data_IF_821391299324
#
_entry.id   IF_821391299324
#
_cell.length_a   1.000
_cell.length_b   1.000
_cell.length_c   1.000
_cell.angle_alpha   90.00
_cell.angle_beta   90.00
_cell.angle_gamma   90.00
#
_symmetry.space_group_name_H-M   'P 1'
#
loop_
_entity.id
_entity.type
_entity.pdbx_description
1 polymer ?
#
# COMPACT_ATOMS: atom_id res chain seq x y z
N UNK A 1 13.23 2.51 -28.02
CA UNK A 1 12.92 2.54 -26.55
C UNK A 1 13.19 0.93 -26.26
N UNK A 2 13.99 1.25 -24.58
CA UNK A 2 14.51 -0.19 -23.84
C UNK A 2 13.16 -0.36 -23.39
N UNK A 3 12.89 -1.95 -23.89
CA UNK A 3 12.00 -2.90 -23.08
C UNK A 3 11.59 -2.64 -21.80
N UNK A 4 10.66 -1.90 -21.48
CA UNK A 4 10.35 -1.87 -19.84
C UNK A 4 10.45 -3.59 -19.16
N UNK A 5 10.92 -4.08 -18.49
CA UNK A 5 10.65 -5.12 -17.46
C UNK A 5 10.13 -5.49 -16.39
N UNK A 6 9.15 -6.32 -16.17
CA UNK A 6 8.06 -6.80 -15.05
C UNK A 6 7.99 -8.05 -14.68
N UNK A 7 8.28 -7.86 -13.11
CA UNK A 7 8.47 -9.14 -12.28
C UNK A 7 6.85 -8.89 -11.44
N UNK A 8 6.49 -9.86 -11.49
CA UNK A 8 4.76 -10.57 -10.49
C UNK A 8 5.30 -11.32 -9.43
N UNK A 9 5.06 -10.74 -8.18
CA UNK A 9 5.20 -11.12 -7.22
C UNK A 9 3.99 -11.67 -6.19
N UNK A 10 3.96 -12.71 -5.61
CA UNK A 10 3.19 -12.97 -5.00
C UNK A 10 3.39 -12.18 -3.98
N UNK A 11 2.74 -11.39 -3.30
CA UNK A 11 3.43 -10.01 -1.79
C UNK A 11 2.49 -10.59 -0.74
N UNK A 12 1.79 -12.14 -0.76
CA UNK A 12 1.32 -12.67 0.79
C UNK A 12 0.00 -13.30 0.43
N UNK A 13 0.04 -14.52 0.84
CA UNK A 13 -1.07 -15.69 1.00
C UNK A 13 -2.69 -15.62 1.74
N UNK A 14 -3.48 -15.48 1.50
CA UNK A 14 -4.75 -15.39 2.28
C UNK A 14 -5.47 -16.89 2.18
N UNK A 15 -6.25 -17.15 3.18
CA UNK A 15 -6.88 -18.29 3.24
C UNK A 15 -7.98 -18.04 3.66
N UNK A 16 -8.77 -17.53 2.77
CA UNK A 16 -10.51 -16.91 3.19
C UNK A 16 -11.48 -18.14 3.62
N UNK A 17 -12.50 -17.89 4.49
CA UNK A 17 -13.39 -19.22 4.39
C UNK A 17 -13.86 -19.30 3.32
N UNK A 18 -14.39 -18.99 2.53
CA UNK A 18 -15.41 -18.62 1.28
C UNK A 18 -14.59 -19.36 0.25
N UNK A 19 -13.02 -19.07 0.30
CA UNK A 19 -12.30 -19.34 -1.06
C UNK A 19 -11.32 -20.15 -0.88
N UNK A 20 -11.93 -21.66 -1.20
CA UNK A 20 -11.28 -23.13 -1.33
C UNK A 20 -9.52 -22.88 -1.71
N UNK A 21 -9.03 -22.32 -2.96
CA UNK A 21 -8.13 -22.04 -3.16
C UNK A 21 -7.12 -21.07 -2.98
N UNK A 22 -7.46 -20.33 -2.25
CA UNK A 22 -6.65 -19.04 -0.90
C UNK A 22 -7.08 -18.00 -2.09
N UNK A 23 -6.27 -16.99 -1.59
CA UNK A 23 -6.02 -15.79 -2.46
C UNK A 23 -4.36 -15.15 -2.50
N UNK A 24 -3.57 -14.42 -3.05
CA UNK A 24 -2.40 -14.10 -3.03
C UNK A 24 -2.55 -12.27 -3.37
N UNK A 25 -1.95 -11.50 -2.75
CA UNK A 25 -1.37 -10.55 -2.94
C UNK A 25 -0.87 -10.25 -4.25
N UNK A 26 -1.21 -9.60 -5.27
CA UNK A 26 -0.36 -9.34 -6.35
C UNK A 26 0.43 -8.07 -6.39
N UNK A 27 1.76 -7.76 -6.25
CA UNK A 27 2.34 -6.96 -6.60
C UNK A 27 3.34 -7.29 -7.74
N UNK A 28 3.33 -5.79 -8.22
CA UNK A 28 4.12 -5.64 -9.72
C UNK A 28 5.73 -5.20 -9.43
N UNK A 29 6.89 -5.34 -9.75
CA UNK A 29 7.76 -4.81 -9.54
C UNK A 29 8.57 -4.10 -10.97
N UNK A 30 7.99 -2.76 -11.16
CA UNK A 30 8.53 -2.63 -12.38
C UNK A 30 10.26 -1.78 -12.51
N UNK A 31 10.86 -2.14 -13.75
CA UNK A 31 12.33 -1.91 -14.24
C UNK A 31 12.28 -0.65 -14.73
N UNK A 32 12.27 0.81 -14.15
CA UNK A 32 12.06 1.96 -14.93
C UNK A 32 13.66 2.77 -15.07
N UNK A 33 13.53 3.30 -16.09
CA UNK A 33 15.48 4.45 -16.37
C UNK A 33 15.98 5.06 -15.01
N UNK A 34 15.21 5.02 -14.33
CA UNK A 34 15.26 5.57 -12.60
C UNK A 34 15.28 4.87 -11.64
N UNK A 35 15.20 3.84 -11.69
CA UNK A 35 14.99 3.33 -10.56
C UNK A 35 14.21 2.05 -10.64
N UNK A 36 13.56 1.38 -9.25
CA UNK A 36 12.43 0.77 -9.88
C UNK A 36 11.09 1.10 -8.90
N UNK A 37 10.15 0.76 -9.40
CA UNK A 37 8.68 1.20 -9.01
C UNK A 37 7.84 -0.06 -8.32
N UNK A 38 7.20 0.15 -7.33
CA UNK A 38 6.69 -1.40 -7.01
C UNK A 38 4.91 -0.81 -7.81
N UNK A 39 4.26 -1.66 -7.89
CA UNK A 39 2.44 -1.59 -7.61
C UNK A 39 2.04 -2.39 -6.89
N UNK A 40 1.93 -1.31 -5.73
CA UNK A 40 1.34 -2.09 -4.42
C UNK A 40 2.30 -2.84 -3.38
N UNK A 41 2.09 -3.20 -2.62
CA UNK A 41 3.27 -3.86 -1.15
C UNK A 41 2.60 -4.84 -0.76
N UNK A 42 1.57 -5.28 -0.70
CA UNK A 42 1.59 -6.68 0.04
C UNK A 42 1.28 -6.64 1.03
N UNK A 43 1.53 -7.90 2.36
CA UNK A 43 1.23 -7.47 3.51
C UNK A 43 2.81 -7.00 4.44
N UNK A 44 3.73 -6.89 3.63
CA UNK A 44 4.91 -6.41 4.64
C UNK A 44 5.23 -7.31 6.07
N UNK A 45 6.79 -7.11 5.99
CA UNK A 45 7.42 -7.69 7.12
C UNK A 45 6.77 -7.09 8.56
N UNK A 46 6.13 -6.29 9.22
CA UNK A 46 5.90 -5.85 10.00
C UNK A 46 4.76 -6.61 10.11
N UNK A 47 3.83 -7.00 9.26
CA UNK A 47 2.18 -8.00 9.68
C UNK A 47 3.01 -9.11 10.25
N UNK A 48 4.20 -9.91 10.50
CA UNK A 48 4.17 -11.27 11.60
C UNK A 48 4.65 -10.77 12.64
N UNK A 49 5.06 -9.25 13.21
CA UNK A 49 4.85 -9.04 14.46
C UNK A 49 3.53 -8.10 15.34
N UNK A 50 2.82 -7.96 14.10
CA UNK A 50 1.72 -6.73 14.22
C UNK A 50 0.20 -7.42 13.86
N UNK A 51 -0.25 -8.48 13.08
CA UNK A 51 -0.84 -8.83 12.35
C UNK A 51 -2.68 -8.31 12.54
N UNK A 52 -2.88 -7.71 13.84
CA UNK A 52 -3.69 -6.94 14.30
C UNK A 52 -3.99 -5.66 13.83
N UNK A 53 -2.86 -4.72 13.43
CA UNK A 53 -2.98 -3.90 13.49
C UNK A 53 -3.14 -3.27 11.97
N UNK A 54 -2.81 -3.86 10.93
CA UNK A 54 -3.32 -3.84 9.51
C UNK A 54 -4.93 -4.71 9.37
N UNK A 55 -4.84 -5.69 9.50
CA UNK A 55 -6.84 -6.57 9.60
C UNK A 55 -7.14 -6.10 10.57
N UNK A 56 -6.95 -5.51 11.95
CA UNK A 56 -7.73 -5.83 12.98
C UNK A 56 -8.62 -6.77 12.98
N UNK A 57 -9.98 -7.11 13.64
CA UNK A 57 -10.50 -8.45 13.60
C UNK A 57 -10.77 -9.18 12.57
N UNK A 58 -10.88 -8.26 11.01
CA UNK A 58 -10.93 -9.15 9.72
C UNK A 58 -10.04 -10.21 9.55
N UNK A 59 -9.28 -10.48 10.25
CA UNK A 59 -8.39 -11.54 9.91
C UNK A 59 -8.76 -12.90 10.36
N UNK A 60 -9.39 -12.83 11.38
CA UNK A 60 -9.98 -14.12 10.94
C UNK A 60 -11.11 -14.60 10.03
N UNK A 61 -11.33 -13.63 9.37
CA UNK A 61 -12.48 -14.01 8.49
C UNK A 61 -11.48 -14.25 6.59
N UNK A 62 -10.32 -13.05 7.13
CA UNK A 62 -9.39 -13.05 5.22
C UNK A 62 -8.24 -14.69 5.71
N UNK A 63 -8.25 -14.68 6.87
CA UNK A 63 -6.86 -15.35 7.19
C UNK A 63 -5.67 -15.41 6.40
N UNK A 64 -4.88 -14.28 6.00
CA UNK A 64 -3.86 -14.51 6.50
C UNK A 64 -2.45 -15.51 6.64
N UNK A 65 -1.81 -15.63 5.83
CA UNK A 65 -0.68 -16.50 6.26
C UNK A 65 0.80 -15.89 6.13
N UNK A 66 1.17 -15.32 7.07
CA UNK A 66 2.54 -15.21 7.02
C UNK A 66 3.48 -15.92 6.63
N UNK A 67 4.28 -15.73 5.74
CA UNK A 67 5.62 -16.15 4.79
C UNK A 67 5.90 -14.86 4.76
N UNK A 68 7.78 -14.69 5.48
CA UNK A 68 9.01 -13.63 5.34
C UNK A 68 9.45 -13.55 3.98
N UNK A 69 9.43 -14.60 3.27
CA UNK A 69 10.03 -14.35 1.94
C UNK A 69 8.75 -14.10 0.86
N UNK A 70 7.41 -14.21 0.80
CA UNK A 70 6.45 -13.42 0.39
C UNK A 70 6.64 -11.72 0.64
N UNK A 71 6.99 -10.83 1.58
CA UNK A 71 7.41 -9.73 1.84
C UNK A 71 7.82 -9.06 0.46
N UNK A 72 7.70 -8.06 -0.06
CA UNK A 72 7.77 -7.85 -1.37
C UNK A 72 9.55 -7.00 -1.03
N UNK A 73 10.26 -6.34 -0.03
CA UNK A 73 11.22 -6.40 0.32
C UNK A 73 12.45 -7.65 -0.38
N UNK A 74 11.73 -8.78 0.61
CA UNK A 74 12.55 -10.08 0.53
C UNK A 74 12.51 -10.54 -1.13
N UNK A 75 11.74 -10.39 -1.32
CA UNK A 75 11.70 -10.95 -3.00
C UNK A 75 12.27 -9.82 -4.03
N UNK A 76 12.12 -8.40 -3.70
CA UNK A 76 13.60 -7.82 -4.17
C UNK A 76 14.57 -8.05 -4.26
N UNK A 77 14.83 -8.47 -3.03
CA UNK A 77 16.80 -8.59 -2.58
C UNK A 77 16.61 -9.86 -3.48
N UNK A 78 15.46 -11.31 -3.40
CA UNK A 78 16.21 -12.47 -3.83
C UNK A 78 16.05 -12.39 -5.60
N UNK A 79 15.68 -10.85 -6.11
CA UNK A 79 16.02 -11.11 -7.68
C UNK A 79 17.52 -10.27 -7.80
N UNK A 80 17.98 -9.77 -7.08
CA UNK A 80 19.13 -9.09 -6.63
C UNK A 80 19.04 -7.97 -6.86
N UNK A 81 18.49 -7.17 -6.71
CA UNK A 81 18.34 -5.60 -6.63
C UNK A 81 18.04 -5.47 -5.46
N UNK A 82 18.80 -4.22 -4.93
CA UNK A 82 18.98 -3.26 -4.06
C UNK A 82 17.66 -2.75 -3.41
N UNK A 83 16.81 -2.90 -2.31
CA UNK A 83 15.59 -2.47 -2.06
C UNK A 83 15.45 -0.72 -2.09
N UNK A 84 16.98 -0.24 -1.85
CA UNK A 84 17.00 1.41 -1.98
C UNK A 84 16.40 1.70 -3.25
N UNK A 85 16.60 0.98 -4.42
CA UNK A 85 16.43 1.31 -5.62
C UNK A 85 14.77 1.33 -5.99
N UNK A 86 14.11 1.03 -5.20
CA UNK A 86 12.74 1.22 -4.96
C UNK A 86 12.66 2.49 -4.59
N UNK A 87 11.95 3.05 -5.55
CA UNK A 87 12.12 4.90 -6.08
C UNK A 87 10.70 5.34 -5.44
N UNK A 88 9.46 4.63 -6.13
CA UNK A 88 8.35 4.92 -5.99
C UNK A 88 7.15 3.57 -5.62
N UNK A 89 6.44 4.34 -5.24
CA UNK A 89 5.11 3.03 -4.67
C UNK A 89 4.15 3.72 -5.29
N UNK A 90 3.25 2.82 -6.70
CA UNK A 90 1.60 3.14 -7.16
C UNK A 90 0.79 2.44 -6.22
N UNK A 91 0.13 2.55 -5.24
CA UNK A 91 -1.10 1.88 -4.91
C UNK A 91 -2.08 2.40 -5.60
N UNK A 92 -3.30 0.81 -5.89
CA UNK A 92 -4.07 0.75 -6.33
C UNK A 92 -5.33 1.21 -5.83
N UNK A 93 -5.35 0.80 -4.33
CA UNK A 93 -6.00 1.46 -3.49
C UNK A 93 -5.71 1.34 -1.90
N UNK A 94 -5.84 1.30 -1.22
CA UNK A 94 -5.20 1.88 0.38
C UNK A 94 -5.87 0.01 1.05
N UNK A 95 -6.23 -0.53 0.54
CA UNK A 95 -6.90 -1.51 1.80
C UNK A 95 -5.77 -2.14 2.21
N UNK A 96 -5.67 -3.12 3.48
CA UNK A 96 -4.64 -3.79 3.85
C UNK A 96 -3.42 -4.82 3.28
N UNK A 97 -3.89 -5.47 2.43
CA UNK A 97 -3.49 -6.56 2.01
C UNK A 97 -2.51 -5.76 0.44
N UNK A 98 -2.35 -4.33 0.09
CA UNK A 98 -1.74 -3.61 -1.05
C UNK A 98 -0.93 -2.83 -0.13
N UNK A 99 -0.93 -2.48 1.00
CA UNK A 99 -0.06 -1.00 1.57
C UNK A 99 0.44 -1.48 2.94
N UNK A 100 0.45 -3.22 3.17
CA UNK A 100 0.82 -3.39 4.59
C UNK A 100 2.52 -3.75 4.14
N UNK A 101 3.27 -3.08 2.99
CA UNK A 101 4.61 -3.56 2.98
C UNK A 101 5.00 -1.89 3.02
N UNK A 102 4.62 -0.81 2.94
CA UNK A 102 4.87 0.25 2.92
C UNK A 102 5.81 0.56 4.02
N UNK A 103 5.67 -0.29 4.97
CA UNK A 103 6.69 0.33 5.90
C UNK A 103 8.19 -0.40 5.72
N UNK A 104 8.30 -0.92 4.58
CA UNK A 104 9.37 -1.53 4.54
C UNK A 104 10.59 -0.85 3.50
N UNK A 105 9.91 0.04 2.95
CA UNK A 105 10.16 1.10 2.19
C UNK A 105 10.08 2.79 2.81
N UNK A 106 10.73 2.87 3.67
CA UNK A 106 10.27 4.15 4.41
C UNK A 106 10.76 5.30 3.26
N UNK A 107 11.50 5.30 2.82
CA UNK A 107 12.50 6.15 1.82
C UNK A 107 11.44 6.42 0.26
N UNK A 108 11.08 5.61 -0.10
CA UNK A 108 9.77 5.00 -1.39
C UNK A 108 8.73 6.42 -1.49
N UNK A 109 8.66 7.30 -2.44
CA UNK A 109 7.83 8.10 -3.06
C UNK A 109 6.45 6.92 -2.99
N UNK A 110 5.38 7.26 -2.34
CA UNK A 110 3.78 6.87 -2.45
C UNK A 110 3.12 7.57 -3.60
N UNK A 111 2.27 6.96 -4.64
CA UNK A 111 1.40 7.34 -5.12
C UNK A 111 0.30 6.92 -4.58
N UNK A 112 -0.82 7.47 -4.97
CA UNK A 112 -2.61 7.29 -4.60
C UNK A 112 -2.91 8.41 -5.37
N UNK A 113 -4.50 8.00 -5.95
CA UNK A 113 -5.46 8.55 -6.30
C UNK A 113 -5.83 9.95 -5.30
N UNK A 114 -6.66 10.69 -5.60
CA UNK A 114 -6.58 11.89 -4.83
C UNK A 114 -8.40 11.66 -3.90
N UNK A 115 -9.13 10.65 -4.79
CA UNK A 115 -10.41 9.88 -4.22
C UNK A 115 -9.42 8.96 -3.05
N UNK A 116 -8.69 7.53 -3.14
CA UNK A 116 -8.67 6.91 -2.26
C UNK A 116 -7.70 7.56 -1.51
N UNK A 117 -6.97 8.77 -1.31
CA UNK A 117 -6.65 9.17 -0.45
C UNK A 117 -7.48 9.83 0.58
N UNK A 118 -9.16 10.16 0.34
CA UNK A 118 -10.02 10.74 0.82
C UNK A 118 -11.13 9.43 1.62
N UNK A 119 -11.24 8.53 0.87
CA UNK A 119 -11.66 7.71 1.01
C UNK A 119 -11.10 6.78 2.67
N UNK A 120 -9.65 6.42 2.86
CA UNK A 120 -8.81 6.27 3.52
C UNK A 120 -8.61 7.58 4.68
N UNK A 121 -9.34 8.45 4.47
CA UNK A 121 -9.07 9.70 5.55
C UNK A 121 -7.39 9.97 5.84
N UNK A 122 -6.73 9.64 4.81
CA UNK A 122 -4.85 9.40 4.97
C UNK A 122 -4.99 11.29 4.86
N UNK A 123 -5.90 11.80 4.55
CA UNK A 123 -5.14 13.53 4.79
C UNK A 123 -5.24 13.73 5.73
N UNK A 124 -5.96 13.18 6.79
CA UNK A 124 -5.76 13.45 8.28
C UNK A 124 -4.46 12.85 9.27
N UNK A 125 -4.27 11.81 8.94
CA UNK A 125 -2.51 10.84 9.38
C UNK A 125 -1.59 11.48 8.54
N UNK A 126 -1.30 11.90 7.66
CA UNK A 126 -0.27 12.52 7.05
C UNK A 126 -0.23 14.28 7.52
N UNK A 127 -1.36 14.80 7.80
CA UNK A 127 -0.99 16.65 8.66
C UNK A 127 -1.19 16.00 9.79
N UNK A 128 -1.18 15.00 10.85
CA UNK A 128 -0.88 14.54 11.80
C UNK A 128 0.54 14.41 12.31
N UNK A 129 1.15 13.50 11.01
CA UNK A 129 2.17 13.00 11.38
C UNK A 129 3.59 13.85 10.76
N UNK A 130 3.25 15.09 10.10
CA UNK A 130 3.63 16.08 9.73
C UNK A 130 3.75 17.45 10.38
N UNK A 131 2.51 17.50 10.99
CA UNK A 131 2.56 18.68 12.08
C UNK A 131 1.56 20.03 10.95
N UNK A 132 1.60 19.55 10.02
CA UNK A 132 0.43 20.83 9.87
C UNK A 132 -0.76 20.78 8.89
N UNK A 133 -1.50 20.85 9.40
CA UNK A 133 -3.22 20.79 10.05
C UNK A 133 -3.31 22.84 9.30
N UNK A 134 -3.41 22.70 8.09
CA UNK A 134 -4.48 23.81 7.36
C UNK A 134 -5.71 23.57 7.94
N UNK A 135 -6.47 24.57 8.07
CA UNK A 135 -7.80 24.46 8.24
C UNK A 135 -8.79 24.32 7.27
N UNK A 136 -9.88 23.70 7.20
CA UNK A 136 -10.43 23.10 6.23
C UNK A 136 -11.47 25.17 5.48
N UNK A 137 -11.55 25.01 4.24
CA UNK A 137 -11.87 26.23 3.63
C UNK A 137 -13.47 26.01 4.25
N UNK A 138 -14.02 27.46 4.87
CA UNK A 138 -15.58 27.59 5.23
C UNK A 138 -16.06 27.87 4.16
N UNK A 139 -17.07 26.67 4.24
CA UNK A 139 -18.22 26.83 3.43
C UNK A 139 -19.00 28.22 3.55
N UNK A 140 -18.90 28.44 2.51
CA UNK A 140 -19.85 29.91 2.11
C UNK A 140 -21.09 29.31 2.14
N UNK A 141 -21.94 29.73 3.14
CA UNK A 141 -23.43 29.39 3.56
C UNK A 141 -24.07 30.39 2.47
N UNK A 142 -25.27 29.30 1.39
CA UNK A 142 -26.09 29.84 0.66
C UNK A 142 -26.59 31.10 0.70
N UNK A 143 -26.84 32.95 0.61
CA UNK A 143 -27.28 34.20 0.85
C UNK A 143 -28.90 33.41 0.28
N UNK A 144 -29.88 33.13 0.53
CA UNK A 144 -30.96 33.50 0.27
C UNK A 144 -31.09 34.73 0.78
N UNK A 145 -32.23 35.24 -0.76
CA UNK A 145 -32.12 36.52 -1.12
C UNK A 145 -33.79 36.41 -1.28
N UNK A 146 -34.92 36.93 -0.21
CA UNK A 146 -36.20 37.04 -0.28
C UNK A 146 -36.46 38.23 -1.20
N UNK A 147 -37.68 37.56 -1.82
CA UNK A 147 -38.56 38.64 -2.67
C UNK A 147 -40.04 38.44 -2.10
#
# INVERSE_FOLDING_TARGET
MTAVKVHHLNCGTMRPLATPGGLVCHVLLVETPTGLALVDTGLGLRYGSEPGKLFGPSRFVVRPVFDEAEAAVRQVQALGFDPHDVRDIVLTHFDADHVGGIADFPWARIHLTGDEANAADVRREVALSTGTARPPPRASAPRTRSR
#
